data_IF_417803172818
#
_entry.id   IF_417803172818
#
_cell.length_a   1.000
_cell.length_b   1.000
_cell.length_c   1.000
_cell.angle_alpha   90.00
_cell.angle_beta   90.00
_cell.angle_gamma   90.00
#
_symmetry.space_group_name_H-M   'P 1'
#
loop_
_entity.id
_entity.type
_entity.pdbx_description
1 polymer ?
#
# COMPACT_ATOMS: atom_id res chain seq x y z
N UNK A 1 40.36 49.10 -47.77
CA UNK A 1 40.56 47.97 -46.72
C UNK A 1 39.92 48.11 -46.05
N UNK A 2 38.77 47.35 -45.82
CA UNK A 2 37.66 47.23 -44.80
C UNK A 2 37.72 45.82 -43.85
N UNK A 3 38.62 46.27 -42.09
CA UNK A 3 38.46 45.13 -41.46
C UNK A 3 37.12 44.88 -40.81
N UNK A 4 36.62 43.54 -41.02
CA UNK A 4 35.23 43.09 -40.45
C UNK A 4 35.98 42.80 -39.04
N UNK A 5 35.79 43.59 -37.79
CA UNK A 5 35.61 43.30 -36.28
C UNK A 5 34.13 42.22 -36.54
N UNK A 6 34.44 40.81 -36.25
CA UNK A 6 33.48 39.98 -35.70
C UNK A 6 33.28 40.12 -34.01
N UNK A 7 32.13 40.73 -33.46
CA UNK A 7 31.86 40.75 -32.05
C UNK A 7 31.69 39.37 -32.00
N UNK A 8 32.24 38.44 -30.80
CA UNK A 8 31.62 37.16 -30.61
C UNK A 8 31.21 37.81 -29.62
N UNK A 9 29.88 37.36 -29.41
CA UNK A 9 28.85 37.38 -28.28
C UNK A 9 28.82 36.14 -27.60
N UNK A 10 29.78 35.91 -26.52
CA UNK A 10 29.59 34.46 -25.45
C UNK A 10 28.07 35.29 -24.43
N UNK A 11 27.56 34.22 -25.25
CA UNK A 11 25.85 34.25 -24.69
C UNK A 11 26.18 32.95 -23.59
N UNK A 12 26.08 33.62 -22.43
CA UNK A 12 26.32 32.11 -21.01
C UNK A 12 24.87 31.94 -20.55
N UNK A 13 24.25 31.07 -21.19
CA UNK A 13 23.63 30.12 -20.74
C UNK A 13 23.82 30.46 -19.12
N UNK A 14 22.99 30.84 -18.28
CA UNK A 14 23.34 30.72 -16.96
C UNK A 14 21.82 30.03 -16.62
N UNK A 15 22.19 28.58 -16.13
CA UNK A 15 20.78 27.47 -16.30
C UNK A 15 20.76 27.47 -14.54
N UNK A 16 19.65 28.18 -14.63
CA UNK A 16 19.18 28.19 -13.09
C UNK A 16 18.50 26.54 -13.14
N UNK A 17 19.53 26.15 -12.52
CA UNK A 17 18.86 24.48 -11.58
C UNK A 17 17.94 25.00 -10.55
N UNK A 18 16.79 24.99 -10.63
CA UNK A 18 15.97 25.12 -9.70
C UNK A 18 15.76 23.75 -9.10
N UNK A 19 16.70 23.59 -8.42
CA UNK A 19 16.52 22.27 -7.41
C UNK A 19 15.10 22.29 -6.28
N UNK A 20 13.87 22.01 -6.85
CA UNK A 20 12.75 21.95 -5.64
C UNK A 20 13.82 20.91 -4.76
N UNK A 21 13.31 21.60 -3.89
CA UNK A 21 13.51 20.46 -2.41
C UNK A 21 12.63 19.58 -2.35
N UNK A 22 13.01 18.14 -3.08
CA UNK A 22 12.33 16.96 -2.49
C UNK A 22 12.12 16.54 -1.33
N UNK A 23 11.47 17.12 -0.31
CA UNK A 23 10.62 16.71 0.73
C UNK A 23 10.77 14.98 0.74
N UNK A 24 11.73 14.60 1.63
CA UNK A 24 12.05 13.04 1.81
C UNK A 24 10.36 13.07 2.77
N UNK A 25 10.05 12.05 2.14
CA UNK A 25 8.68 12.02 3.45
C UNK A 25 9.12 11.83 4.94
N UNK A 26 8.44 12.11 5.71
CA UNK A 26 8.57 12.12 7.37
C UNK A 26 8.48 10.76 7.67
N UNK A 27 9.17 9.84 8.78
CA UNK A 27 8.54 8.52 9.68
C UNK A 27 7.42 9.02 9.69
N UNK A 28 6.79 10.04 10.69
CA UNK A 28 5.53 10.33 10.58
C UNK A 28 4.45 9.91 9.61
N UNK A 29 4.86 10.88 8.51
CA UNK A 29 3.90 11.09 7.52
C UNK A 29 3.46 9.23 6.97
N UNK A 30 4.95 8.16 6.96
CA UNK A 30 4.72 7.22 6.43
C UNK A 30 4.22 6.20 7.32
N UNK A 31 4.04 6.35 8.82
CA UNK A 31 3.21 5.67 9.88
C UNK A 31 1.71 5.87 9.73
N UNK A 32 1.61 7.10 9.74
CA UNK A 32 0.07 7.84 9.05
C UNK A 32 -0.18 7.20 8.15
N UNK A 33 0.04 7.46 6.86
CA UNK A 33 -0.50 6.81 5.43
C UNK A 33 -0.45 4.89 5.75
N UNK A 34 0.53 4.53 6.10
CA UNK A 34 -0.05 2.98 6.39
C UNK A 34 -1.23 2.71 7.52
N UNK A 35 -1.54 3.55 8.50
CA UNK A 35 -1.92 3.09 9.28
C UNK A 35 -3.82 3.54 8.71
N UNK A 36 -3.84 4.39 7.98
CA UNK A 36 -5.00 4.95 7.10
C UNK A 36 -5.21 3.80 6.11
N UNK A 37 -4.39 3.39 5.36
CA UNK A 37 -4.48 2.35 4.38
C UNK A 37 -4.72 1.29 5.18
N UNK A 38 -4.28 0.85 5.84
CA UNK A 38 -4.88 -0.68 7.21
C UNK A 38 -6.74 -0.35 7.22
N UNK A 39 -6.89 0.96 8.16
CA UNK A 39 -8.12 1.10 8.29
C UNK A 39 -9.42 1.52 7.14
N UNK A 40 -8.52 1.60 6.06
CA UNK A 40 -8.87 1.80 4.82
C UNK A 40 -9.47 0.66 4.03
N UNK A 41 -8.45 -0.43 4.55
CA UNK A 41 -8.84 -2.02 4.01
C UNK A 41 -9.84 -2.74 4.83
N UNK A 42 -9.94 -2.21 6.20
CA UNK A 42 -10.72 -3.12 7.11
C UNK A 42 -12.26 -2.57 6.80
N UNK A 43 -12.30 -1.00 6.61
CA UNK A 43 -13.73 -0.97 6.09
C UNK A 43 -14.11 -1.13 5.01
N UNK A 44 -13.33 -1.10 3.78
CA UNK A 44 -13.47 -2.07 2.44
C UNK A 44 -13.84 -3.81 2.36
N UNK A 45 -13.15 -4.31 3.39
CA UNK A 45 -13.60 -5.61 3.89
C UNK A 45 -14.95 -5.63 4.25
N UNK A 46 -15.74 -4.91 5.05
CA UNK A 46 -16.70 -5.07 5.39
C UNK A 46 -17.98 -4.44 4.61
N UNK A 47 -17.48 -3.99 3.91
CA UNK A 47 -18.51 -3.38 2.32
C UNK A 47 -18.01 -4.62 1.22
N UNK A 48 -17.23 -5.13 1.30
CA UNK A 48 -17.24 -6.18 0.65
C UNK A 48 -17.95 -7.56 1.20
N UNK A 49 -17.76 -7.72 2.32
CA UNK A 49 -18.64 -9.03 3.01
C UNK A 49 -20.72 -8.46 2.60
N UNK A 50 -20.52 -7.20 3.10
CA UNK A 50 -22.51 -6.96 3.38
C UNK A 50 -22.75 -6.76 1.59
N UNK A 51 -21.73 -6.71 0.34
CA UNK A 51 -22.17 -6.39 -1.33
C UNK A 51 -22.37 -8.34 -1.35
N UNK A 52 -21.41 -8.87 -0.87
CA UNK A 52 -21.40 -10.50 -1.20
C UNK A 52 -22.19 -11.06 -0.46
N UNK A 53 -22.96 -10.71 0.62
CA UNK A 53 -23.81 -11.51 0.72
C UNK A 53 -25.80 -10.77 0.27
N UNK A 54 -24.89 -10.15 -0.15
CA UNK A 54 -26.17 -9.31 -0.82
C UNK A 54 -26.39 -9.71 -2.75
N UNK A 55 -25.39 -10.76 -2.76
CA UNK A 55 -25.32 -10.72 -4.19
C UNK A 55 -24.66 -10.25 -5.19
N UNK A 56 -24.49 -8.83 -4.60
CA UNK A 56 -23.88 -7.54 -5.41
C UNK A 56 -22.28 -7.94 -5.82
N UNK A 57 -21.78 -8.88 -6.51
CA UNK A 57 -20.55 -9.31 -6.52
C UNK A 57 -19.62 -8.76 -7.38
N UNK A 58 -20.20 -7.74 -8.58
CA UNK A 58 -19.26 -6.97 -9.62
C UNK A 58 -18.97 -5.81 -8.59
N UNK A 59 -20.04 -5.05 -7.75
CA UNK A 59 -19.01 -3.81 -6.80
C UNK A 59 -18.31 -4.65 -5.61
N UNK A 60 -18.55 -5.40 -4.98
CA UNK A 60 -17.46 -6.43 -4.50
C UNK A 60 -16.15 -6.73 -5.18
N UNK A 61 -16.44 -7.08 -6.08
CA UNK A 61 -15.16 -7.27 -6.94
C UNK A 61 -14.16 -6.05 -7.13
N UNK A 62 -14.81 -5.04 -7.74
CA UNK A 62 -14.08 -3.60 -7.35
C UNK A 62 -13.26 -3.04 -6.17
N UNK A 63 -13.64 -3.41 -5.34
CA UNK A 63 -13.32 -3.54 -3.85
C UNK A 63 -12.31 -4.66 -3.60
N UNK A 64 -12.08 -5.47 -3.87
CA UNK A 64 -11.15 -6.31 -3.86
C UNK A 64 -10.34 -6.02 -3.93
N UNK A 65 -10.15 -5.74 -5.29
CA UNK A 65 -9.09 -4.82 -5.97
C UNK A 65 -8.49 -3.81 -5.91
N UNK A 66 -9.44 -2.96 -5.36
CA UNK A 66 -8.82 -1.95 -4.45
C UNK A 66 -8.09 -2.26 -3.32
N UNK A 67 -7.95 -3.61 -2.44
CA UNK A 67 -7.85 -3.83 -1.13
C UNK A 67 -6.54 -4.12 -1.57
N UNK A 68 -6.95 -5.17 -2.40
CA UNK A 68 -5.11 -6.00 -3.19
C UNK A 68 -4.43 -4.43 -3.51
N UNK A 69 -4.75 -3.46 -4.19
CA UNK A 69 -3.44 -2.61 -4.35
C UNK A 69 -3.05 -1.71 -3.20
N UNK A 70 -4.09 -1.86 -2.90
CA UNK A 70 -3.68 -0.89 -1.19
C UNK A 70 -2.73 -2.25 -0.67
N UNK A 71 -2.80 -3.06 -0.33
CA UNK A 71 -1.54 -4.38 0.02
C UNK A 71 -0.14 -4.37 -0.58
N UNK A 72 0.02 -3.61 -2.17
CA UNK A 72 0.81 -3.55 -2.39
C UNK A 72 1.38 -2.20 -2.22
N UNK A 73 0.73 -1.30 -1.85
CA UNK A 73 1.19 0.06 -1.27
C UNK A 73 1.70 -0.30 -0.25
N UNK A 74 1.19 -1.04 0.82
CA UNK A 74 1.66 -1.22 2.34
C UNK A 74 2.96 -1.93 2.38
N UNK A 75 3.20 -2.58 0.82
CA UNK A 75 5.09 -2.74 1.38
C UNK A 75 5.88 -1.85 1.26
N UNK A 76 5.83 -0.55 0.54
CA UNK A 76 7.03 0.38 1.01
C UNK A 76 7.01 0.99 2.15
N UNK A 77 5.81 0.52 2.84
CA UNK A 77 5.63 1.51 4.24
C UNK A 77 5.91 1.09 5.19
N UNK A 78 6.89 0.30 5.35
CA UNK A 78 7.86 -0.14 6.49
C UNK A 78 9.73 0.05 6.51
N UNK A 79 9.99 1.06 6.08
CA UNK A 79 11.22 1.46 6.16
C UNK A 79 11.29 1.52 7.92
N UNK A 80 13.17 0.99 7.67
CA UNK A 80 14.05 1.18 9.26
C UNK A 80 13.59 2.15 10.07
N UNK A 81 13.41 3.38 9.71
CA UNK A 81 12.96 4.46 10.30
C UNK A 81 11.62 5.01 10.97
N UNK A 82 10.64 3.69 10.91
CA UNK A 82 9.65 3.80 10.87
C UNK A 82 9.28 2.67 12.09
N UNK A 83 10.00 2.28 13.00
CA UNK A 83 9.95 0.77 13.91
C UNK A 83 9.37 1.19 15.17
N UNK A 84 9.36 2.69 15.07
CA UNK A 84 8.82 2.95 16.77
C UNK A 84 8.46 4.63 16.61
N UNK A 85 7.65 5.23 17.50
CA UNK A 85 6.67 6.30 17.49
C UNK A 85 5.40 6.49 17.06
N UNK A 86 4.83 7.45 17.11
CA UNK A 86 3.85 8.38 16.15
C UNK A 86 2.48 7.15 16.67
N UNK A 87 2.66 6.43 17.45
CA UNK A 87 1.61 5.51 17.69
C UNK A 87 1.48 4.38 17.29
N UNK A 88 2.72 3.71 16.46
CA UNK A 88 2.73 2.68 15.78
C UNK A 88 2.51 1.55 16.11
N UNK A 89 1.29 0.45 16.23
CA UNK A 89 0.87 -0.77 16.32
C UNK A 89 1.65 -1.89 16.51
N UNK A 90 3.22 -1.60 14.92
CA UNK A 90 3.77 -2.36 14.52
C UNK A 90 4.59 -3.08 15.64
N UNK A 91 4.80 -4.28 15.17
CA UNK A 91 5.84 -5.01 16.08
C UNK A 91 7.10 -5.09 15.48
N UNK A 92 8.60 -4.71 16.07
CA UNK A 92 9.81 -5.13 15.76
C UNK A 92 9.79 -6.30 14.73
N UNK A 93 9.54 -7.50 15.00
CA UNK A 93 9.51 -8.39 14.31
C UNK A 93 9.36 -8.14 12.78
N UNK A 94 8.67 -7.40 12.58
CA UNK A 94 8.41 -6.80 11.12
C UNK A 94 9.43 -6.79 10.26
N UNK A 95 10.72 -6.36 10.99
CA UNK A 95 12.19 -5.74 10.10
C UNK A 95 12.95 -7.15 10.36
N UNK A 96 12.76 -8.18 11.73
CA UNK A 96 13.45 -8.65 11.92
C UNK A 96 12.96 -10.07 10.44
N UNK A 97 11.90 -10.02 10.52
CA UNK A 97 11.47 -11.14 9.44
C UNK A 97 11.10 -10.73 8.14
N UNK A 98 11.80 -9.63 7.39
CA UNK A 98 10.81 -8.57 6.47
C UNK A 98 10.88 -9.03 5.46
N UNK A 99 11.12 -10.68 5.02
CA UNK A 99 10.98 -11.03 4.00
C UNK A 99 9.76 -12.18 4.43
N UNK A 100 9.49 -12.83 5.37
CA UNK A 100 7.85 -13.42 5.97
C UNK A 100 6.94 -12.45 5.76
N UNK A 101 7.54 -11.26 6.18
CA UNK A 101 6.01 -10.47 6.24
C UNK A 101 5.62 -9.91 5.12
N UNK A 102 6.86 -9.35 4.02
CA UNK A 102 6.47 -8.67 2.74
C UNK A 102 5.97 -10.22 2.43
N UNK A 103 5.98 -11.46 2.29
CA UNK A 103 5.47 -12.74 1.54
C UNK A 103 3.84 -12.97 2.34
N UNK A 104 3.80 -12.30 3.60
CA UNK A 104 2.40 -12.14 3.58
C UNK A 104 1.48 -11.43 3.38
N UNK A 105 2.34 -10.01 2.88
CA UNK A 105 1.53 -8.63 2.69
C UNK A 105 1.08 -9.25 1.02
N UNK A 106 2.29 -9.70 -0.11
CA UNK A 106 1.66 -10.24 -1.14
C UNK A 106 1.16 -11.24 -0.97
N UNK A 107 0.87 -12.28 -0.26
CA UNK A 107 -0.20 -13.21 -0.28
C UNK A 107 -1.56 -12.27 -0.02
N UNK A 108 -1.57 -11.53 1.33
CA UNK A 108 -3.03 -10.79 1.58
C UNK A 108 -3.39 -10.14 -0.38
N UNK A 109 -2.94 -9.74 -1.06
CA UNK A 109 -2.87 -9.09 -2.14
C UNK A 109 -3.46 -9.96 -3.09
N UNK A 110 -2.77 -11.00 -3.58
CA UNK A 110 -2.77 -12.10 -4.40
C UNK A 110 -4.53 -13.04 -3.91
N UNK A 111 -4.76 -12.69 -2.69
CA UNK A 111 -6.07 -13.65 -1.80
C UNK A 111 -6.94 -12.61 -2.39
N UNK A 112 -6.92 -11.33 -2.21
CA UNK A 112 -8.20 -10.39 -2.92
C UNK A 112 -8.55 -10.66 -4.17
N UNK A 113 -7.24 -10.97 -5.36
CA UNK A 113 -7.11 -10.70 -6.80
C UNK A 113 -8.11 -12.44 -6.95
N UNK A 114 -7.73 -13.56 -6.18
CA UNK A 114 -8.25 -14.38 -6.16
C UNK A 114 -9.79 -14.55 -5.67
N UNK A 115 -9.99 -13.82 -4.80
CA UNK A 115 -11.65 -14.27 -4.40
C UNK A 115 -12.20 -13.11 -5.35
N UNK A 116 -11.73 -12.25 -6.42
CA UNK A 116 -12.28 -11.47 -7.40
C UNK A 116 -12.75 -13.13 -8.17
N UNK A 117 -12.26 -13.93 -8.48
CA UNK A 117 -12.52 -14.66 -9.60
C UNK A 117 -13.55 -16.26 -9.01
N UNK A 118 -13.45 -16.19 -7.74
CA UNK A 118 -14.01 -17.77 -6.88
C UNK A 118 -15.37 -17.42 -6.31
N UNK A 119 -15.62 -15.67 -5.98
CA UNK A 119 -16.37 -15.09 -5.39
C UNK A 119 -18.18 -15.39 -5.70
N UNK A 120 -18.35 -15.50 -6.89
CA UNK A 120 -19.77 -15.62 -7.29
C UNK A 120 -20.25 -16.76 -7.81
N UNK A 121 -19.29 -17.75 -7.77
CA UNK A 121 -19.78 -19.02 -8.11
C UNK A 121 -19.30 -20.45 -6.79
N UNK A 122 -19.29 -19.85 -5.54
CA UNK A 122 -19.06 -19.97 -4.07
C UNK A 122 -20.23 -20.55 -3.73
N UNK A 123 -20.41 -22.14 -3.19
CA UNK A 123 -21.45 -22.11 -2.26
C UNK A 123 -21.47 -21.42 -1.00
N UNK A 124 -20.67 -21.36 -0.24
CA UNK A 124 -20.37 -20.37 0.91
C UNK A 124 -20.01 -19.46 0.65
N UNK A 125 -20.64 -18.47 0.63
CA UNK A 125 -20.03 -16.87 -0.24
C UNK A 125 -19.59 -16.64 1.94
N UNK A 126 -19.53 -16.75 3.10
CA UNK A 126 -19.36 -16.69 3.95
C UNK A 126 -17.41 -17.38 4.25
N UNK A 127 -17.63 -19.06 3.78
CA UNK A 127 -16.89 -19.50 3.97
C UNK A 127 -15.19 -19.14 3.27
N UNK A 128 -15.84 -18.53 2.01
CA UNK A 128 -15.04 -18.06 0.76
C UNK A 128 -14.37 -16.90 0.94
N UNK A 129 -15.18 -15.68 1.89
CA UNK A 129 -14.82 -14.42 2.35
C UNK A 129 -13.42 -14.57 3.47
N UNK A 130 -13.92 -15.33 4.24
CA UNK A 130 -13.36 -15.87 5.42
C UNK A 130 -12.13 -16.67 5.18
N UNK A 131 -11.74 -17.34 4.07
CA UNK A 131 -11.19 -17.97 3.42
C UNK A 131 -9.68 -17.06 3.06
N UNK A 132 -9.97 -16.26 2.06
CA UNK A 132 -9.01 -15.62 1.49
C UNK A 132 -9.08 -14.06 2.27
N UNK A 133 -10.09 -13.48 2.57
CA UNK A 133 -9.86 -12.22 3.01
C UNK A 133 -9.53 -11.82 4.39
N UNK A 134 -10.34 -12.57 5.42
CA UNK A 134 -10.53 -12.46 6.88
C UNK A 134 -9.04 -13.31 7.62
N UNK A 135 -8.91 -14.78 6.92
CA UNK A 135 -7.56 -15.03 7.37
C UNK A 135 -6.39 -14.35 7.53
N UNK A 136 -6.25 -13.85 5.93
CA UNK A 136 -5.21 -12.86 5.21
C UNK A 136 -4.91 -11.40 6.89
N UNK A 137 -6.29 -10.91 6.74
CA UNK A 137 -6.01 -10.13 8.58
C UNK A 137 -5.31 -10.76 9.43
N UNK A 138 -6.14 -11.54 9.84
CA UNK A 138 -5.25 -12.19 10.88
C UNK A 138 -4.11 -12.99 10.95
N UNK A 139 -3.68 -13.57 9.72
CA UNK A 139 -2.52 -14.08 9.32
C UNK A 139 -1.20 -13.19 9.66
N UNK A 140 -1.15 -11.72 9.20
CA UNK A 140 -0.16 -10.40 9.79
C UNK A 140 -0.44 -10.03 11.31
N UNK A 141 -1.70 -9.90 11.85
CA UNK A 141 -2.01 -9.39 13.08
C UNK A 141 -1.78 -9.71 14.34
N UNK A 142 -1.99 -11.23 14.32
CA UNK A 142 -1.82 -12.73 15.26
C UNK A 142 0.07 -12.39 15.11
N UNK A 143 0.75 -12.01 14.70
CA UNK A 143 1.90 -11.89 14.87
C UNK A 143 3.33 -10.43 14.45
N UNK A 144 2.37 -9.50 13.78
CA UNK A 144 3.26 -8.46 13.46
C UNK A 144 2.33 -6.92 14.07
N UNK A 145 1.35 -7.45 14.52
CA UNK A 145 0.84 -6.10 15.20
C UNK A 145 0.58 -6.37 16.85
N UNK A 146 0.94 -5.07 17.57
CA UNK A 146 0.23 -5.25 19.14
C UNK A 146 -0.54 -5.61 19.59
N UNK A 147 -1.00 -6.89 20.48
CA UNK A 147 -2.45 -7.15 20.60
C UNK A 147 -2.98 -5.49 20.94
N UNK A 148 -4.45 -6.09 21.41
CA UNK A 148 -5.32 -4.88 21.86
C UNK A 148 -6.46 -6.05 23.08
#
# INVERSE_FOLDING_TARGET
>A
MIQNKIIKILIIIISLSFSFPANAETAEDIIKERKALFSKNYSTAKRVQALSSKGDFDKAKELMIEMSENYKTLLGLFPVNTQEGFKTESLPLIWQEKDAFNALMQKSSDNMIKLTSVIKDSDDVRATLKEFMWSSCEACHSKYRMPH
#
